data_IF_019015753614
#
_entry.id   IF_019015753614
#
_cell.length_a   1.000
_cell.length_b   1.000
_cell.length_c   1.000
_cell.angle_alpha   90.00
_cell.angle_beta   90.00
_cell.angle_gamma   90.00
#
_symmetry.space_group_name_H-M   'P 1'
#
loop_
_entity.id
_entity.type
_entity.pdbx_description
1 polymer ?
#
# COMPACT_ATOMS: atom_id res chain seq x y z
N UNK A 1 -10.48 13.52 -31.31
CA UNK A 1 -10.34 14.17 -29.92
C UNK A 1 -8.68 14.34 -30.04
N UNK A 2 -8.64 15.55 -29.33
CA UNK A 2 -6.77 15.61 -28.89
C UNK A 2 -6.62 14.60 -28.15
N UNK A 3 -4.90 13.68 -28.43
CA UNK A 3 -4.57 12.68 -27.11
C UNK A 3 -4.62 13.37 -25.69
N UNK A 4 -5.13 14.58 -25.52
CA UNK A 4 -4.83 14.65 -24.43
C UNK A 4 -6.38 14.05 -23.30
N UNK A 5 -7.63 14.85 -24.56
CA UNK A 5 -8.64 14.37 -24.02
C UNK A 5 -8.89 12.90 -23.87
N UNK A 6 -8.54 11.86 -25.07
CA UNK A 6 -8.42 10.55 -24.84
C UNK A 6 -7.56 9.75 -23.42
N UNK A 7 -6.04 10.97 -22.90
CA UNK A 7 -5.47 10.25 -21.88
C UNK A 7 -6.59 10.85 -20.17
N UNK A 8 -7.21 12.07 -20.80
CA UNK A 8 -7.42 12.21 -19.12
C UNK A 8 -8.89 11.48 -19.02
N UNK A 9 -9.77 11.01 -20.34
CA UNK A 9 -10.90 9.92 -20.39
C UNK A 9 -10.60 8.64 -19.71
N UNK A 10 -9.36 8.21 -20.06
CA UNK A 10 -8.58 7.15 -19.85
C UNK A 10 -8.04 6.92 -18.06
N UNK A 11 -7.47 7.91 -17.77
CA UNK A 11 -6.46 8.61 -16.37
C UNK A 11 -7.44 9.46 -16.15
N UNK A 12 -8.95 9.51 -15.12
CA UNK A 12 -9.26 10.95 -14.84
C UNK A 12 -8.46 11.02 -13.60
N UNK A 13 -8.72 12.68 -13.56
CA UNK A 13 -8.00 13.61 -12.60
C UNK A 13 -8.92 12.82 -11.38
N UNK A 14 -9.54 12.76 -11.38
CA UNK A 14 -10.77 11.97 -9.79
C UNK A 14 -10.21 11.14 -9.30
N UNK A 15 -9.06 9.90 -9.77
CA UNK A 15 -8.66 8.87 -9.53
C UNK A 15 -7.03 9.00 -8.87
N UNK A 16 -6.65 10.14 -9.35
CA UNK A 16 -5.32 10.16 -9.09
C UNK A 16 -4.96 10.40 -7.71
N UNK A 17 -4.57 9.32 -7.10
CA UNK A 17 -3.47 9.74 -5.57
C UNK A 17 -2.19 9.52 -5.94
N UNK A 18 -2.24 10.63 -4.69
CA UNK A 18 -0.43 10.85 -4.97
C UNK A 18 0.33 9.82 -3.81
N UNK A 19 1.88 10.43 -4.16
CA UNK A 19 2.41 9.38 -3.01
C UNK A 19 1.78 9.92 -1.62
N UNK A 20 1.62 10.82 -1.45
CA UNK A 20 1.60 11.76 -0.16
C UNK A 20 0.32 11.10 0.30
N UNK A 21 -1.06 11.08 -0.63
CA UNK A 21 -2.29 10.50 -0.64
C UNK A 21 -2.05 8.79 -0.08
N UNK A 22 -0.89 8.43 -0.70
CA UNK A 22 -1.06 6.83 -0.33
C UNK A 22 -0.43 6.30 1.15
N UNK A 23 0.34 7.35 1.60
CA UNK A 23 0.99 7.44 3.06
C UNK A 23 0.08 8.00 3.84
N UNK A 24 -0.76 8.80 3.41
CA UNK A 24 -2.02 9.41 4.44
C UNK A 24 -2.96 8.33 4.65
N UNK A 25 -3.51 7.39 3.77
CA UNK A 25 -4.31 6.75 3.63
C UNK A 25 -3.68 5.52 4.57
N UNK A 26 -2.95 4.83 4.33
CA UNK A 26 -2.24 3.92 5.01
C UNK A 26 -1.90 4.19 6.39
N UNK A 27 -1.67 5.20 6.90
CA UNK A 27 -1.19 5.43 8.40
C UNK A 27 -2.37 5.95 8.78
N UNK A 28 -3.75 6.54 8.22
CA UNK A 28 -4.78 6.75 9.32
C UNK A 28 -5.55 4.84 9.61
N UNK A 29 -5.35 4.08 8.44
CA UNK A 29 -5.70 2.48 8.92
C UNK A 29 -4.59 1.80 9.71
N UNK A 30 -3.09 2.10 9.59
CA UNK A 30 -2.07 1.51 10.16
C UNK A 30 -1.78 2.71 11.68
N UNK A 31 -2.90 2.95 12.60
CA UNK A 31 -3.44 3.43 13.68
C UNK A 31 -2.21 4.52 13.92
N UNK A 32 -2.19 5.37 13.00
CA UNK A 32 -0.96 6.66 13.11
C UNK A 32 -1.90 7.68 12.70
N UNK A 33 -2.60 8.32 13.55
CA UNK A 33 -3.26 9.43 13.24
C UNK A 33 -2.82 10.72 13.90
N UNK A 34 -1.96 10.64 14.19
CA UNK A 34 -1.15 12.15 15.07
C UNK A 34 0.04 11.94 13.52
N UNK A 35 0.61 11.31 13.44
CA UNK A 35 1.55 11.59 12.31
C UNK A 35 0.74 11.83 10.83
N UNK A 36 -0.43 11.69 10.58
CA UNK A 36 -1.19 12.07 9.35
C UNK A 36 -1.57 13.40 9.85
N UNK A 37 -1.94 13.99 11.03
CA UNK A 37 -2.17 15.43 11.67
C UNK A 37 -0.80 16.48 11.05
N UNK A 38 0.27 15.88 11.19
CA UNK A 38 1.80 16.45 10.63
C UNK A 38 1.63 17.28 9.75
N UNK A 39 0.82 16.55 8.13
CA UNK A 39 0.29 17.15 7.56
C UNK A 39 1.32 16.39 6.40
N UNK A 40 0.99 16.13 5.39
CA UNK A 40 1.39 15.26 3.79
C UNK A 40 2.24 15.38 3.84
N UNK A 41 3.43 15.93 3.55
CA UNK A 41 5.04 16.29 3.52
C UNK A 41 5.56 15.26 4.70
N UNK A 42 5.01 15.50 5.98
CA UNK A 42 6.07 14.64 6.84
C UNK A 42 5.67 13.59 7.47
N UNK A 43 4.15 12.89 6.96
CA UNK A 43 3.77 11.74 6.88
C UNK A 43 4.06 10.51 5.72
N UNK A 44 4.74 11.59 4.71
CA UNK A 44 5.19 10.61 3.78
C UNK A 44 6.27 10.58 4.17
N UNK A 45 7.02 11.14 4.63
CA UNK A 45 8.81 11.41 4.91
C UNK A 45 8.79 9.68 5.62
N UNK A 46 7.97 9.82 7.04
CA UNK A 46 7.64 9.10 7.81
C UNK A 46 7.62 7.26 7.07
N UNK A 47 6.94 7.47 6.05
CA UNK A 47 5.87 6.40 5.64
C UNK A 47 7.11 5.48 4.18
N UNK A 48 8.09 6.41 3.99
CA UNK A 48 9.26 6.31 2.95
C UNK A 48 10.14 5.34 3.60
N UNK A 49 10.71 6.03 4.61
CA UNK A 49 11.50 5.26 5.79
C UNK A 49 10.44 3.36 5.93
N UNK A 50 9.79 3.51 6.80
CA UNK A 50 8.64 2.41 7.04
C UNK A 50 8.92 1.03 6.09
N UNK A 51 8.60 2.09 4.55
CA UNK A 51 8.12 1.13 3.65
C UNK A 51 9.76 0.70 3.06
N UNK A 52 10.50 1.16 3.00
CA UNK A 52 11.91 1.01 2.58
C UNK A 52 12.58 -0.06 3.21
N UNK A 53 12.00 0.06 4.54
CA UNK A 53 13.03 -0.45 5.65
C UNK A 53 12.10 -2.28 5.67
N UNK A 54 10.61 -2.45 5.18
CA UNK A 54 9.97 -3.29 5.20
C UNK A 54 10.18 -4.06 3.47
N UNK A 55 10.45 -3.45 2.37
CA UNK A 55 11.25 -4.05 1.34
C UNK A 55 12.03 -4.72 0.91
N UNK A 56 13.22 -4.17 1.92
CA UNK A 56 14.29 -5.02 2.09
C UNK A 56 14.30 -5.96 2.78
N UNK A 57 13.17 -6.40 3.79
CA UNK A 57 12.83 -7.41 4.76
C UNK A 57 11.85 -8.83 3.78
N UNK A 58 11.43 -8.22 2.74
CA UNK A 58 10.12 -9.21 2.60
C UNK A 58 9.34 -8.20 1.28
N UNK A 59 10.42 -7.75 0.23
CA UNK A 59 9.35 -7.67 -1.06
C UNK A 59 8.00 -7.60 -1.32
N UNK A 60 8.17 -9.25 -1.48
CA UNK A 60 7.06 -10.19 -1.94
C UNK A 60 5.42 -9.65 -1.26
N UNK A 61 5.59 -9.06 -0.20
CA UNK A 61 4.47 -8.23 0.65
C UNK A 61 3.93 -7.24 -0.47
N UNK A 62 4.68 -6.55 -1.18
CA UNK A 62 4.13 -5.00 -1.90
C UNK A 62 3.79 -5.74 -3.86
N UNK A 63 2.73 -6.74 -3.69
CA UNK A 63 2.14 -7.14 -5.07
C UNK A 63 0.77 -6.76 -5.08
N UNK A 64 -0.41 -7.11 -6.19
CA UNK A 64 -1.89 -6.72 -6.22
C UNK A 64 -2.57 -6.98 -5.06
N UNK A 65 -1.94 -7.26 -4.42
CA UNK A 65 -2.99 -7.59 -3.12
C UNK A 65 -3.13 -6.19 -2.05
N UNK A 66 -1.88 -6.00 -1.87
CA UNK A 66 -0.94 -4.77 -1.07
C UNK A 66 -1.55 -3.55 -2.04
N UNK A 67 -1.56 -3.57 -3.27
CA UNK A 67 -2.05 -2.50 -4.11
C UNK A 67 -3.89 -2.18 -4.10
N UNK A 68 -4.30 -3.23 -4.31
CA UNK A 68 -5.61 -3.39 -3.68
C UNK A 68 -6.25 -3.08 -3.06
N UNK A 69 -5.64 -3.28 -1.72
CA UNK A 69 -6.12 -3.14 0.13
C UNK A 69 -5.93 -1.10 0.32
N UNK A 70 -4.89 -0.82 -0.25
CA UNK A 70 -4.18 0.44 -0.53
C UNK A 70 -5.37 1.15 -1.01
N UNK A 71 -5.77 1.17 -2.06
CA UNK A 71 -6.99 1.34 -3.06
C UNK A 71 -8.15 1.56 -1.77
N UNK A 72 -8.58 -0.12 -1.53
CA UNK A 72 -9.89 0.17 -0.65
C UNK A 72 -9.68 1.11 0.65
N UNK A 73 -8.92 1.47 0.96
CA UNK A 73 -8.27 2.24 2.19
C UNK A 73 -8.40 4.08 1.39
N UNK A 74 -7.82 4.04 0.35
CA UNK A 74 -8.07 5.82 -0.31
C UNK A 74 -10.01 5.91 -0.44
N UNK A 75 -10.59 4.54 -1.01
CA UNK A 75 -11.69 4.57 -1.21
C UNK A 75 -12.63 4.82 0.23
N UNK A 76 -12.16 3.97 1.07
CA UNK A 76 -12.76 4.11 3.02
C UNK A 76 -12.59 5.95 3.29
N UNK A 77 -11.58 6.19 3.21
CA UNK A 77 -11.25 7.73 3.10
C UNK A 77 -11.81 8.69 3.05
N UNK A 78 -12.01 8.46 1.24
CA UNK A 78 -12.55 9.52 0.70
C UNK A 78 -14.39 9.98 0.90
N UNK A 79 -14.75 8.73 0.80
CA UNK A 79 -15.97 8.21 1.30
C UNK A 79 -16.53 8.98 2.94
N UNK A 80 -15.58 8.61 3.85
CA UNK A 80 -15.75 9.03 4.84
C UNK A 80 -15.74 10.75 5.01
N UNK A 81 -14.58 11.19 4.32
CA UNK A 81 -14.31 12.65 4.75
C UNK A 81 -15.77 13.11 3.67
N UNK A 82 -15.72 12.84 2.39
CA UNK A 82 -17.66 13.44 1.86
C UNK A 82 -18.50 12.93 2.39
N UNK A 83 -18.94 12.33 3.65
CA UNK A 83 -19.97 12.01 4.43
C UNK A 83 -19.98 13.11 5.56
N UNK A 84 -18.84 12.94 6.42
CA UNK A 84 -18.29 13.96 7.26
C UNK A 84 -18.96 15.32 6.98
N UNK A 85 -18.81 16.30 5.73
CA UNK A 85 -18.73 17.41 4.96
C UNK A 85 -20.61 17.68 5.54
N UNK A 86 -21.48 16.22 5.47
CA UNK A 86 -22.83 16.45 4.90
C UNK A 86 -23.27 16.38 6.49
N UNK A 87 -22.59 15.57 7.41
CA UNK A 87 -23.12 15.79 8.89
C UNK A 87 -23.85 17.03 9.63
N UNK A 88 -24.87 17.08 10.17
CA UNK A 88 -25.47 18.55 10.88
C UNK A 88 -24.39 18.84 11.98
N UNK A 89 -23.74 17.58 12.87
CA UNK A 89 -22.80 17.87 13.93
C UNK A 89 -21.04 18.97 13.22
N UNK A 90 -21.24 18.29 12.23
CA UNK A 90 -20.23 18.69 11.91
C UNK A 90 -20.14 20.37 11.08
N UNK A 91 -21.40 20.51 9.73
CA UNK A 91 -21.96 21.95 9.60
C UNK A 91 -22.37 22.59 10.14
N UNK A 92 -22.74 22.40 11.69
CA UNK A 92 -22.74 23.36 12.73
C UNK A 92 -21.29 24.07 13.51
N UNK A 93 -20.29 23.02 13.34
CA UNK A 93 -18.56 23.64 13.77
C UNK A 93 -18.06 23.02 13.45
N UNK A 94 -17.69 23.68 12.30
CA UNK A 94 -17.14 23.35 10.65
C UNK A 94 -15.38 23.24 11.21
N UNK A 95 -14.20 22.24 10.65
CA UNK A 95 -12.76 22.26 10.97
C UNK A 95 -12.31 21.16 11.13
N UNK A 96 -11.23 21.09 10.90
CA UNK A 96 -10.59 19.76 11.65
C UNK A 96 -10.88 18.53 11.00
N UNK A 97 -11.36 18.29 10.06
CA UNK A 97 -11.95 17.64 8.87
C UNK A 97 -10.59 16.24 8.74
N UNK A 98 -9.27 16.58 8.13
CA UNK A 98 -8.51 15.72 7.83
C UNK A 98 -8.29 14.78 9.08
N UNK A 99 -8.25 16.28 10.33
CA UNK A 99 -7.95 15.46 12.08
C UNK A 99 -9.02 14.42 12.35
N UNK A 100 -10.19 14.94 11.94
CA UNK A 100 -11.11 13.76 12.19
C UNK A 100 -11.22 12.01 12.08
N UNK A 101 -11.06 12.69 10.33
CA UNK A 101 -11.45 11.25 9.19
C UNK A 101 -10.22 10.17 10.04
N UNK A 102 -9.26 11.24 9.65
CA UNK A 102 -7.88 10.09 10.15
C UNK A 102 -8.08 9.44 11.59
N UNK A 103 -8.32 10.35 12.50
CA UNK A 103 -8.69 9.61 14.12
C UNK A 103 -9.65 8.65 13.92
N UNK A 104 -11.17 8.88 13.15
CA UNK A 104 -11.81 8.01 13.31
C UNK A 104 -11.66 6.46 12.26
N UNK A 105 -10.67 6.86 10.86
CA UNK A 105 -10.28 5.65 10.92
C UNK A 105 -9.22 4.93 11.13
N UNK A 106 -8.39 5.23 12.18
CA UNK A 106 -7.14 4.38 12.94
C UNK A 106 -8.30 4.07 14.02
N UNK A 107 -9.10 4.82 15.26
CA UNK A 107 -9.77 4.08 16.07
C UNK A 107 -10.84 2.83 15.64
N UNK A 108 -11.65 3.10 14.35
CA UNK A 108 -12.26 2.26 13.92
C UNK A 108 -11.31 1.03 13.30
N UNK A 109 -10.38 0.84 12.58
CA UNK A 109 -9.19 -0.34 12.23
C UNK A 109 -9.00 -0.68 13.77
N UNK A 110 -8.78 -0.24 15.10
CA UNK A 110 -8.17 -0.32 16.19
C UNK A 110 -9.43 -1.15 16.98
N UNK A 111 -10.76 -0.82 16.40
CA UNK A 111 -11.70 -1.44 17.45
C UNK A 111 -12.06 -2.66 16.75
N UNK A 112 -12.02 -3.06 15.27
CA UNK A 112 -11.96 -3.79 14.90
C UNK A 112 -11.52 -5.36 15.28
N UNK A 113 -10.32 -5.15 15.03
CA UNK A 113 -9.11 -6.19 15.59
C UNK A 113 -9.61 -6.78 17.05
N UNK A 114 -9.44 -5.42 18.12
CA UNK A 114 -10.10 -5.83 19.50
C UNK A 114 -11.16 -6.22 19.58
N UNK A 115 -12.28 -6.08 19.10
CA UNK A 115 -13.90 -6.25 19.33
C UNK A 115 -13.96 -7.66 18.51
N UNK A 116 -13.68 -7.96 17.11
CA UNK A 116 -13.98 -9.11 16.98
C UNK A 116 -12.47 -10.60 16.98
N UNK A 117 -11.80 -10.45 17.73
CA UNK A 117 -10.67 -10.98 17.78
C UNK A 117 -9.92 -11.58 17.04
N UNK A 118 -9.73 -10.65 16.11
CA UNK A 118 -8.06 -10.06 15.33
C UNK A 118 -8.54 -10.53 13.85
N UNK A 119 -10.18 -10.80 13.56
CA UNK A 119 -10.70 -10.68 11.92
C UNK A 119 -10.26 -9.19 11.11
N UNK A 120 -10.48 -9.17 10.07
CA UNK A 120 -9.71 -8.10 8.91
C UNK A 120 -10.69 -7.70 8.90
N UNK A 121 -10.68 -5.98 8.13
CA UNK A 121 -11.68 -5.81 7.62
C UNK A 121 -11.53 -6.11 5.68
N UNK A 122 -12.51 -6.51 5.43
CA UNK A 122 -12.62 -6.48 3.97
C UNK A 122 -12.42 -5.63 2.46
N UNK A 123 -10.77 -5.52 2.62
CA UNK A 123 -10.86 -4.89 1.44
C UNK A 123 -10.78 -5.14 0.20
N UNK A 124 -10.37 -6.41 -0.07
CA UNK A 124 -11.15 -7.84 -1.51
C UNK A 124 -12.05 -7.01 -2.07
N UNK A 125 -13.61 -6.72 -1.16
CA UNK A 125 -14.84 -6.89 -1.43
C UNK A 125 -14.81 -5.25 -2.22
N UNK A 126 -14.01 -4.47 -1.25
CA UNK A 126 -14.35 -2.78 -1.37
C UNK A 126 -13.32 -2.68 -2.37
N UNK A 127 -12.28 -3.18 -3.21
CA UNK A 127 -11.68 -3.28 -4.49
C UNK A 127 -13.41 -3.90 -5.16
N UNK A 128 -13.37 -4.49 -5.20
CA UNK A 128 -14.48 -5.46 -5.84
C UNK A 128 -15.58 -4.56 -6.39
N UNK A 129 -16.39 -4.06 -5.68
CA UNK A 129 -17.87 -2.98 -5.43
C UNK A 129 -17.54 -1.43 -5.61
N UNK A 130 -15.62 -1.03 -5.58
CA UNK A 130 -15.41 0.42 -5.98
C UNK A 130 -15.82 1.05 -4.38
N UNK A 131 -16.68 0.42 -3.50
CA UNK A 131 -17.19 1.54 -2.53
C UNK A 131 -17.31 0.48 -0.81
N UNK A 132 -16.86 1.22 0.12
CA UNK A 132 -18.05 1.12 1.32
C UNK A 132 -19.43 0.43 1.66
N UNK A 133 -19.46 -0.62 2.29
CA UNK A 133 -21.08 -0.54 2.63
C UNK A 133 -21.57 0.44 3.37
N UNK A 134 -22.79 0.58 3.51
CA UNK A 134 -23.19 1.15 4.40
C UNK A 134 -23.16 1.03 5.85
N UNK A 135 -23.01 -0.25 6.37
CA UNK A 135 -23.02 -0.24 7.56
C UNK A 135 -21.66 -0.17 8.14
N UNK A 136 -20.25 -0.27 6.99
CA UNK A 136 -19.35 0.20 7.32
C UNK A 136 -19.28 1.91 7.47
N UNK A 137 -20.01 2.56 6.48
CA UNK A 137 -20.09 3.89 6.70
C UNK A 137 -20.97 4.30 7.81
N UNK A 138 -21.32 4.38 7.95
CA UNK A 138 -22.76 4.55 9.40
C UNK A 138 -21.59 4.42 10.17
N UNK A 139 -20.90 3.07 10.44
CA UNK A 139 -20.07 3.01 11.85
C UNK A 139 -18.92 4.31 11.94
N UNK A 140 -18.09 4.23 10.86
CA UNK A 140 -16.80 5.51 10.45
C UNK A 140 -17.38 6.63 10.92
N UNK A 141 -18.88 6.98 10.65
CA UNK A 141 -19.41 8.30 11.04
C UNK A 141 -20.07 8.54 12.67
N UNK A 142 -19.73 7.33 13.00
CA UNK A 142 -20.01 7.83 14.43
C UNK A 142 -18.74 7.64 15.21
N UNK A 143 -17.54 7.31 14.80
CA UNK A 143 -16.08 6.89 15.27
C UNK A 143 -15.63 8.68 14.68
N UNK A 144 -16.26 9.33 13.73
CA UNK A 144 -15.72 10.55 13.36
C UNK A 144 -16.86 11.32 14.43
N UNK A 145 -17.73 11.58 14.67
CA UNK A 145 -18.21 12.46 15.82
C UNK A 145 -17.50 12.40 16.98
N UNK A 146 -17.31 10.95 17.44
CA UNK A 146 -16.61 10.88 18.80
C UNK A 146 -15.01 11.41 18.48
N UNK A 147 -14.53 11.33 17.38
CA UNK A 147 -13.12 12.39 16.99
C UNK A 147 -13.38 13.71 17.09
N UNK A 148 -14.49 14.23 16.88
CA UNK A 148 -14.48 15.85 16.64
C UNK A 148 -14.37 16.08 18.32
N UNK A 149 -15.36 15.26 18.76
CA UNK A 149 -15.54 15.55 20.38
C UNK A 149 -14.28 15.77 21.26
N UNK A 150 -13.56 14.65 20.79
CA UNK A 150 -12.39 14.75 21.86
C UNK A 150 -11.50 15.43 20.87
N UNK A 151 -11.29 15.48 19.83
CA UNK A 151 -10.39 16.80 19.29
C UNK A 151 -10.56 18.02 20.07
N UNK A 152 -11.84 18.06 19.85
CA UNK A 152 -12.42 19.86 20.57
C UNK A 152 -13.22 20.01 21.70
N UNK A 153 -12.69 18.99 22.82
CA UNK A 153 -13.05 18.97 23.79
C UNK A 153 -12.02 20.25 24.96
N UNK A 154 -13.05 20.83 25.57
CA UNK A 154 -12.93 21.65 26.30
C UNK A 154 -11.30 21.53 27.68
N UNK A 155 -11.21 20.99 27.74
CA UNK A 155 -10.45 19.84 28.86
C UNK A 155 -9.02 19.66 28.05
N UNK A 156 -9.10 19.76 26.56
CA UNK A 156 -7.88 18.95 26.14
C UNK A 156 -6.34 19.75 26.92
N UNK A 157 -5.64 19.21 27.02
CA UNK A 157 -4.16 19.93 27.64
C UNK A 157 -2.90 20.71 26.27
N UNK A 158 -4.09 20.51 25.37
CA UNK A 158 -3.38 21.35 24.34
C UNK A 158 -4.50 22.41 23.26
N UNK A 159 -4.38 23.88 23.80
CA UNK A 159 -5.65 24.69 23.52
C UNK A 159 -5.81 24.85 21.91
N UNK A 160 -4.44 24.94 21.09
CA UNK A 160 -4.45 24.20 19.66
C UNK A 160 -4.85 22.93 19.21
N UNK A 161 -6.26 22.81 18.56
CA UNK A 161 -6.77 21.62 18.21
C UNK A 161 -5.71 20.86 17.03
N UNK A 162 -5.57 21.74 16.34
CA UNK A 162 -4.45 21.22 15.29
C UNK A 162 -2.86 20.32 16.00
N UNK A 163 -2.45 21.43 17.01
CA UNK A 163 -0.91 20.98 17.88
C UNK A 163 -1.91 19.78 18.54
N UNK A 164 -2.82 19.51 18.95
CA UNK A 164 -3.24 18.61 20.06
C UNK A 164 -2.99 17.39 19.02
N UNK A 165 -4.25 17.41 17.76
CA UNK A 165 -4.10 16.47 17.31
C UNK A 165 -2.66 15.43 16.69
N UNK A 166 -1.81 16.08 16.73
CA UNK A 166 -0.20 15.76 16.26
C UNK A 166 0.54 15.06 17.38
N UNK A 167 -0.09 14.93 18.65
CA UNK A 167 0.57 14.31 19.97
C UNK A 167 0.47 12.81 19.97
N UNK A 168 1.14 12.21 20.10
CA UNK A 168 0.67 11.15 20.68
C UNK A 168 0.25 11.03 21.59
N UNK A 169 -0.24 11.58 22.40
CA UNK A 169 -0.63 11.51 23.96
C UNK A 169 -2.25 11.63 23.04
N UNK A 170 -2.69 11.94 22.41
CA UNK A 170 -4.01 13.06 22.20
C UNK A 170 -4.17 11.30 21.50
N UNK A 171 -4.13 10.66 20.30
CA UNK A 171 -4.32 9.59 19.90
C UNK A 171 -4.43 8.25 21.22
N UNK A 172 -3.43 8.39 22.12
CA UNK A 172 -3.70 7.28 23.54
C UNK A 172 -4.43 7.72 24.52
N UNK A 173 -4.70 8.67 24.40
CA UNK A 173 -6.15 9.06 24.86
C UNK A 173 -7.71 8.62 24.09
N UNK A 174 -7.14 8.90 22.78
CA UNK A 174 -8.69 8.47 21.84
C UNK A 174 -8.73 7.32 21.49
N UNK A 175 -7.59 6.02 21.45
CA UNK A 175 -7.37 4.88 21.42
C UNK A 175 -8.13 3.86 22.46
N UNK A 176 -8.41 4.58 23.59
CA UNK A 176 -8.88 4.49 25.04
C UNK A 176 -10.33 4.60 25.20
N UNK A 177 -11.01 5.53 23.78
CA UNK A 177 -12.53 5.74 24.59
C UNK A 177 -13.17 4.46 24.09
N UNK A 178 -14.70 4.27 24.63
CA UNK A 178 -15.37 3.59 24.89
C UNK A 178 -16.27 3.05 23.59
N UNK A 179 -15.79 3.39 22.37
CA UNK A 179 -16.50 2.93 20.87
C UNK A 179 -16.53 1.33 21.22
N UNK A 180 -17.91 1.37 20.36
CA UNK A 180 -18.36 -0.28 20.16
C UNK A 180 -19.06 -0.58 18.86
N UNK A 181 -18.65 -1.77 18.26
CA UNK A 181 -18.93 -1.62 16.78
C UNK A 181 -20.31 -2.62 16.79
N UNK A 182 -21.30 -2.17 15.40
CA UNK A 182 -22.47 -2.91 15.72
C UNK A 182 -22.09 -4.21 15.04
N UNK A 183 -22.85 -5.51 15.89
CA UNK A 183 -22.29 -7.05 14.97
C UNK A 183 -22.91 -7.24 13.40
N UNK A 184 -23.44 -6.17 13.10
CA UNK A 184 -24.00 -6.13 11.56
C UNK A 184 -22.35 -5.93 11.05
N UNK A 185 -21.51 -5.30 11.48
CA UNK A 185 -20.28 -5.09 11.04
C UNK A 185 -19.58 -6.73 10.58
N UNK A 186 -19.66 -7.74 11.10
CA UNK A 186 -19.14 -8.96 10.89
C UNK A 186 -19.08 -9.37 9.29
N UNK A 187 -20.40 -8.73 8.59
CA UNK A 187 -20.70 -8.79 6.91
C UNK A 187 -19.84 -8.09 6.47
N UNK A 188 -19.22 -7.37 6.85
CA UNK A 188 -17.68 -6.67 5.81
C UNK A 188 -16.45 -7.18 6.46
N UNK A 189 -16.08 -8.31 7.32
CA UNK A 189 -15.21 -8.81 8.03
C UNK A 189 -14.67 -10.25 7.30
N UNK A 190 -13.36 -10.50 6.98
CA UNK A 190 -12.90 -11.92 6.73
C UNK A 190 -12.37 -12.52 8.20
N UNK A 191 -12.42 -13.46 8.11
CA UNK A 191 -12.00 -14.45 9.71
C UNK A 191 -10.47 -13.93 9.48
N UNK A 192 -9.00 -14.21 10.41
CA UNK A 192 -8.09 -13.85 10.79
C UNK A 192 -7.24 -15.03 9.72
N UNK A 193 -8.07 -15.87 9.56
CA UNK A 193 -7.25 -17.62 9.19
C UNK A 193 -7.80 -17.17 7.59
N UNK A 194 -8.88 -16.73 7.17
CA UNK A 194 -9.22 -16.49 5.31
C UNK A 194 -8.71 -15.59 4.93
N UNK A 195 -8.04 -14.58 5.57
CA UNK A 195 -7.28 -13.23 5.56
C UNK A 195 -5.62 -13.72 5.07
N UNK A 196 -5.25 -14.16 6.78
CA UNK A 196 -3.91 -15.47 6.02
C UNK A 196 -3.63 -16.29 4.81
N UNK A 197 -5.20 -16.94 4.64
CA UNK A 197 -4.80 -17.54 3.55
C UNK A 197 -4.63 -16.99 2.11
N UNK A 198 -5.33 -16.13 2.15
CA UNK A 198 -5.55 -15.50 0.68
C UNK A 198 -3.99 -14.49 0.55
N UNK A 199 -3.43 -13.83 1.71
CA UNK A 199 -2.49 -13.31 2.06
C UNK A 199 -1.27 -14.55 0.87
N UNK A 200 -1.33 -15.36 1.61
CA UNK A 200 -0.17 -16.30 1.27
C UNK A 200 -0.41 -17.09 -0.07
N UNK A 201 -1.17 -17.36 -0.72
CA UNK A 201 -2.05 -17.32 -1.99
C UNK A 201 -1.24 -16.74 -2.90
N UNK A 202 -1.44 -15.31 -2.45
CA UNK A 202 -1.46 -14.19 -3.25
C UNK A 202 0.27 -13.92 -3.39
N UNK A 203 0.62 -13.86 -3.06
CA UNK A 203 2.31 -14.47 -2.39
C UNK A 203 2.75 -15.52 -3.38
N UNK A 204 2.47 -16.60 -3.24
CA UNK A 204 2.74 -17.69 -3.82
C UNK A 204 2.95 -17.59 -5.52
N UNK A 205 1.81 -16.86 -5.89
CA UNK A 205 1.17 -16.62 -6.91
C UNK A 205 2.40 -15.26 -7.88
N UNK A 206 2.50 -14.48 -6.78
CA UNK A 206 3.49 -13.64 -6.99
C UNK A 206 5.13 -14.10 -7.67
N UNK A 207 5.25 -14.96 -6.45
CA UNK A 207 6.66 -15.49 -6.70
C UNK A 207 6.96 -15.88 -7.82
N UNK A 208 5.73 -17.08 -8.43
CA UNK A 208 5.88 -17.61 -9.64
C UNK A 208 5.80 -16.13 -10.90
N UNK A 209 5.07 -15.60 -10.56
CA UNK A 209 5.04 -14.63 -11.78
C UNK A 209 6.36 -13.72 -11.95
N UNK A 210 6.67 -13.32 -10.99
CA UNK A 210 8.20 -12.67 -11.19
C UNK A 210 9.04 -13.91 -11.32
N UNK A 211 8.78 -15.52 -11.39
CA UNK A 211 9.77 -16.18 -11.48
C UNK A 211 9.68 -16.19 -13.30
N UNK A 212 8.89 -16.01 -13.72
CA UNK A 212 8.47 -16.26 -15.41
C UNK A 212 8.73 -15.13 -15.95
N UNK A 213 8.73 -13.89 -15.46
CA UNK A 213 9.29 -12.25 -15.81
C UNK A 213 10.72 -12.34 -15.63
N UNK A 214 11.56 -12.63 -15.24
CA UNK A 214 12.92 -13.20 -15.08
C UNK A 214 13.47 -13.80 -16.15
N UNK A 215 12.38 -15.07 -16.33
CA UNK A 215 12.71 -16.10 -17.54
C UNK A 215 12.48 -15.40 -18.94
N UNK A 216 11.75 -14.71 -19.10
CA UNK A 216 11.20 -13.99 -20.07
C UNK A 216 12.20 -12.88 -20.59
N UNK A 217 12.51 -12.10 -19.27
CA UNK A 217 13.62 -10.99 -19.28
C UNK A 217 14.92 -11.68 -20.12
N UNK A 218 15.71 -12.37 -19.51
CA UNK A 218 16.90 -13.90 -19.95
C UNK A 218 16.36 -13.77 -21.51
N UNK A 219 15.61 -13.98 -21.54
CA UNK A 219 15.04 -14.92 -22.77
C UNK A 219 14.93 -13.50 -24.05
N UNK A 220 14.27 -12.68 -23.46
CA UNK A 220 14.43 -10.99 -24.54
C UNK A 220 15.78 -10.76 -24.94
N UNK A 221 16.66 -10.76 -23.65
CA UNK A 221 18.02 -10.46 -23.95
C UNK A 221 18.99 -10.89 -25.29
N UNK A 222 18.80 -9.98 -26.06
CA UNK A 222 19.82 -10.38 -27.23
C UNK A 222 21.27 -11.51 -27.12
N UNK A 223 21.32 -12.07 -28.26
CA UNK A 223 22.74 -13.09 -28.52
C UNK A 223 24.02 -12.00 -28.40
N UNK A 224 24.29 -10.78 -29.00
CA UNK A 224 24.97 -9.83 -28.76
C UNK A 224 25.35 -8.88 -27.53
N UNK A 225 24.12 -8.80 -26.58
CA UNK A 225 24.27 -8.41 -25.26
C UNK A 225 24.77 -9.50 -24.38
N UNK A 226 24.64 -11.25 -24.50
CA UNK A 226 25.55 -12.41 -23.91
C UNK A 226 27.05 -12.71 -24.74
N UNK A 227 26.84 -11.98 -25.36
CA UNK A 227 28.18 -12.29 -25.64
C UNK A 227 29.32 -11.41 -25.58
N UNK A 228 28.59 -9.99 -25.42
CA UNK A 228 29.21 -8.94 -24.54
C UNK A 228 29.71 -9.45 -23.47
N UNK A 229 28.81 -9.67 -22.39
CA UNK A 229 28.60 -10.52 -20.73
C UNK A 229 29.92 -11.43 -21.01
N UNK A 230 29.61 -12.18 -22.21
CA UNK A 230 31.00 -13.47 -22.42
C UNK A 230 32.57 -13.15 -22.73
N UNK A 231 32.60 -11.79 -23.54
CA UNK A 231 33.88 -11.70 -23.75
C UNK A 231 34.42 -11.01 -22.30
N UNK A 232 33.83 -9.90 -22.26
CA UNK A 232 33.96 -9.22 -20.33
C UNK A 232 34.76 -9.85 -19.88
N UNK A 233 34.24 -11.44 -19.32
CA UNK A 233 35.02 -12.29 -18.41
C UNK A 233 34.41 -11.98 -17.30
N UNK A 234 35.00 -12.91 -16.52
CA UNK A 234 34.86 -12.40 -14.92
C UNK A 234 33.86 -13.04 -14.61
N UNK A 235 33.67 -14.19 -15.26
CA UNK A 235 32.45 -15.07 -14.91
C UNK A 235 32.88 -16.52 -13.92
N UNK A 236 31.52 -17.12 -13.19
CA UNK A 236 32.34 -18.10 -12.35
C UNK A 236 31.61 -18.73 -13.22
N UNK A 237 32.27 -20.53 -12.70
CA UNK A 237 32.17 -21.77 -13.63
C UNK A 237 30.89 -22.06 -13.55
N UNK A 238 29.85 -21.44 -13.07
CA UNK A 238 28.05 -21.71 -13.47
C UNK A 238 27.97 -20.72 -14.04
N UNK A 239 27.56 -19.77 -13.79
CA UNK A 239 27.88 -18.32 -15.00
C UNK A 239 28.10 -18.48 -16.22
N UNK A 240 29.66 -18.99 -16.34
CA UNK A 240 29.98 -19.34 -17.76
C UNK A 240 29.20 -20.18 -18.42
N UNK A 241 29.04 -21.44 -17.85
CA UNK A 241 27.90 -22.46 -18.30
C UNK A 241 26.28 -22.01 -18.42
N UNK A 242 25.96 -20.87 -17.78
CA UNK A 242 24.91 -20.39 -17.88
C UNK A 242 24.60 -19.83 -19.01
N UNK A 243 25.53 -19.03 -19.22
CA UNK A 243 25.55 -18.15 -20.38
C UNK A 243 25.76 -18.78 -21.67
N UNK A 244 26.85 -19.52 -22.06
CA UNK A 244 27.06 -20.31 -22.86
C UNK A 244 25.55 -21.38 -23.43
N UNK A 245 24.28 -21.90 -21.94
CA UNK A 245 23.55 -22.53 -22.69
C UNK A 245 22.14 -22.15 -23.04
N UNK A 246 22.19 -20.56 -22.25
CA UNK A 246 20.79 -20.02 -22.58
C UNK A 246 21.09 -18.86 -23.14
N UNK A 247 22.30 -17.62 -23.43
CA UNK A 247 22.44 -16.90 -23.82
C UNK A 247 23.09 -16.59 -25.34
N UNK A 248 24.36 -17.76 -25.80
CA UNK A 248 24.34 -18.08 -26.86
C UNK A 248 24.03 -19.01 -27.84
N UNK A 249 23.19 -19.20 -26.93
CA UNK A 249 22.83 -20.78 -27.99
C UNK A 249 21.04 -20.39 -28.11
N UNK A 250 20.08 -20.71 -29.26
CA UNK A 250 18.94 -20.10 -29.28
C UNK A 250 18.14 -21.56 -28.88
N UNK A 251 16.79 -21.27 -28.31
CA UNK A 251 15.99 -22.25 -28.03
C UNK A 251 15.79 -23.12 -26.64
N UNK A 252 16.80 -22.13 -25.82
CA UNK A 252 16.56 -22.92 -24.70
C UNK A 252 16.09 -22.01 -23.34
N UNK A 253 15.53 -22.70 -22.50
CA UNK A 253 14.90 -21.71 -21.50
C UNK A 253 15.57 -22.38 -20.17
N UNK A 254 15.74 -20.89 -19.54
CA UNK A 254 16.48 -21.51 -18.38
C UNK A 254 15.49 -21.47 -17.21
N UNK A 255 15.89 -22.11 -15.94
CA UNK A 255 14.98 -22.70 -14.67
C UNK A 255 14.64 -20.99 -14.09
N UNK A 256 13.66 -20.74 -13.28
CA UNK A 256 13.76 -19.49 -12.33
C UNK A 256 14.84 -19.62 -11.48
N UNK A 257 15.47 -20.27 -10.75
CA UNK A 257 17.02 -19.96 -10.17
C UNK A 257 18.30 -19.84 -11.05
N UNK A 258 18.12 -20.38 -12.21
CA UNK A 258 19.02 -20.10 -13.66
C UNK A 258 18.74 -18.58 -14.13
N UNK A 259 17.64 -18.28 -14.31
CA UNK A 259 17.25 -16.98 -14.82
C UNK A 259 17.96 -15.61 -14.03
N UNK A 260 17.38 -16.12 -12.27
CA UNK A 260 17.65 -15.14 -11.47
C UNK A 260 19.48 -14.90 -10.88
N UNK A 261 19.97 -16.28 -11.54
CA UNK A 261 21.27 -15.77 -11.24
C UNK A 261 22.00 -14.91 -12.98
N UNK A 262 21.55 -15.42 -13.87
CA UNK A 262 22.08 -14.49 -15.10
C UNK A 262 21.22 -13.21 -15.21
N UNK A 263 20.27 -12.52 -14.32
CA UNK A 263 19.91 -11.40 -14.32
C UNK A 263 20.63 -10.76 -12.94
N UNK A 264 21.42 -11.64 -12.28
CA UNK A 264 22.52 -11.06 -11.21
C UNK A 264 23.63 -10.75 -12.04
N UNK A 265 23.93 -11.20 -13.02
CA UNK A 265 25.01 -10.98 -13.76
C UNK A 265 24.65 -10.18 -14.53
N UNK A 266 23.63 -9.90 -14.75
CA UNK A 266 23.61 -8.31 -16.48
C UNK A 266 23.78 -7.94 -15.55
N UNK A 267 22.99 -7.47 -14.23
CA UNK A 267 23.45 -6.42 -13.48
C UNK A 267 25.07 -6.14 -13.28
N UNK A 268 25.11 -6.81 -12.58
CA UNK A 268 26.94 -6.87 -12.35
C UNK A 268 27.19 -6.55 -13.54
N UNK A 269 27.41 -6.62 -15.19
CA UNK A 269 28.19 -6.54 -16.30
C UNK A 269 27.60 -5.16 -16.63
N UNK A 270 26.16 -4.69 -16.11
CA UNK A 270 26.11 -2.96 -16.34
C UNK A 270 26.75 -2.02 -15.30
N UNK A 271 26.84 -2.64 -13.90
CA UNK A 271 27.41 -1.79 -12.94
C UNK A 271 28.72 -1.55 -13.44
N UNK A 272 29.40 -2.43 -13.87
CA UNK A 272 31.34 -2.37 -14.88
C UNK A 272 31.02 -1.78 -15.74
N UNK A 273 29.97 -1.24 -16.41
CA UNK A 273 29.83 -0.87 -17.56
C UNK A 273 30.29 -1.59 -18.90
N UNK A 274 30.50 -3.15 -19.08
CA UNK A 274 30.45 -3.72 -19.85
C UNK A 274 29.31 -4.25 -20.54
N UNK A 275 28.32 -3.91 -20.08
CA UNK A 275 26.80 -3.45 -21.11
C UNK A 275 26.25 -2.44 -20.90
N UNK A 276 25.18 -2.12 -21.37
CA UNK A 276 24.31 -0.71 -20.92
C UNK A 276 22.95 -1.16 -20.61
N UNK A 277 22.58 -0.71 -19.13
CA UNK A 277 21.31 -0.92 -18.31
C UNK A 277 20.46 -1.19 -19.00
N UNK A 278 19.74 -0.71 -20.51
CA UNK A 278 18.54 -0.81 -21.13
C UNK A 278 18.93 -2.48 -21.99
N UNK A 279 19.87 -2.60 -22.69
CA UNK A 279 20.08 -4.37 -23.27
C UNK A 279 19.24 -5.18 -22.46
N UNK A 280 18.71 -5.15 -20.95
CA UNK A 280 18.55 -6.38 -20.26
C UNK A 280 17.27 -5.70 -19.80
#
# INVERSE_FOLDING_TARGET
>A
MSEQKKFELEYPKSQRITKTDWAKYAYCWGKKPHLVSKGAQSVFADYAVAVDKQWETDDARFGDGYFRNNIGKALMYEQLRSAVLKQVWYTASPGYLANIVAYAIARFSSQIETQFGGAKFDFGRVWETQSIDETTLVALLDFAHAAQLHLTDDNRPQANVTQWAKQQACWDQFSKARLQLEVTLQSSLVSAEDARSATRDERKLRVMDTGFENIRRVVSVSQDTWAAVYRAGQLSPLESNLVQLFGLRSGNVPSEKQASVLLRLLDRMADVGAIARESF
#
